data_IF_388463827338
#
_entry.id   IF_388463827338
#
_cell.length_a   1.000
_cell.length_b   1.000
_cell.length_c   1.000
_cell.angle_alpha   90.00
_cell.angle_beta   90.00
_cell.angle_gamma   90.00
#
_symmetry.space_group_name_H-M   'P 1'
#
loop_
_entity.id
_entity.type
_entity.pdbx_description
1 polymer ?
#
# COMPACT_ATOMS: atom_id res chain seq x y z
N UNK A 1 10.84 17.02 17.11
CA UNK A 1 10.68 17.16 16.02
C UNK A 1 10.56 18.29 15.97
N UNK A 2 10.07 19.01 14.78
CA UNK A 2 9.73 20.58 14.22
C UNK A 2 8.51 20.47 14.26
N UNK A 3 7.79 21.35 15.37
CA UNK A 3 6.52 21.15 15.07
C UNK A 3 5.89 21.92 14.37
N UNK A 4 7.00 23.23 13.46
CA UNK A 4 6.67 24.30 13.04
C UNK A 4 6.21 24.18 11.45
N UNK A 5 6.31 23.27 11.04
CA UNK A 5 6.56 22.59 9.68
C UNK A 5 7.99 23.34 9.04
N UNK A 6 9.15 23.77 9.84
CA UNK A 6 10.25 24.86 9.56
C UNK A 6 11.26 23.70 7.77
N UNK A 7 11.46 24.66 7.19
CA UNK A 7 12.42 24.38 6.36
C UNK A 7 14.15 24.21 6.97
N UNK A 8 14.67 23.32 6.00
CA UNK A 8 16.13 23.38 6.77
C UNK A 8 16.53 24.83 7.21
N UNK A 9 16.56 25.22 6.00
CA UNK A 9 16.62 27.26 6.39
C UNK A 9 16.03 28.00 7.95
N UNK A 10 14.78 27.91 8.08
CA UNK A 10 13.74 28.15 8.96
C UNK A 10 14.62 27.30 10.31
N UNK A 11 14.33 26.18 10.39
CA UNK A 11 15.40 25.79 11.48
C UNK A 11 16.85 26.33 12.14
N UNK A 12 17.59 26.39 10.95
CA UNK A 12 18.75 27.37 11.16
C UNK A 12 18.34 29.02 11.40
N UNK A 13 17.77 29.56 11.06
CA UNK A 13 17.35 31.03 11.61
C UNK A 13 16.88 30.96 12.84
N UNK A 14 15.97 30.31 13.12
CA UNK A 14 15.44 30.05 14.84
C UNK A 14 16.40 29.63 15.38
N UNK A 15 18.05 29.03 15.14
CA UNK A 15 17.95 28.41 16.47
C UNK A 15 19.59 29.65 16.30
N UNK A 16 19.38 31.00 15.31
CA UNK A 16 20.78 31.65 15.56
C UNK A 16 20.24 32.70 16.98
N UNK A 17 18.99 32.59 17.31
CA UNK A 17 18.48 33.96 18.43
C UNK A 17 18.28 32.86 20.04
N UNK A 18 18.82 31.28 19.51
CA UNK A 18 18.63 30.67 21.14
C UNK A 18 19.31 29.41 21.23
N UNK A 19 19.90 29.30 22.54
CA UNK A 19 20.72 28.07 22.58
C UNK A 19 20.44 26.61 21.86
N UNK A 20 19.99 26.31 20.93
CA UNK A 20 19.27 25.30 20.87
C UNK A 20 19.94 24.62 19.38
N UNK A 21 19.95 23.65 18.47
CA UNK A 21 20.31 23.21 17.51
C UNK A 21 19.87 21.64 17.22
N UNK A 22 19.97 21.23 16.05
CA UNK A 22 20.57 19.59 15.65
C UNK A 22 21.47 19.44 14.60
N UNK A 23 21.64 18.23 14.72
CA UNK A 23 22.71 17.98 13.22
C UNK A 23 22.08 18.22 12.13
N UNK A 24 20.97 17.06 11.76
CA UNK A 24 19.93 16.80 11.05
C UNK A 24 18.69 17.23 11.05
N UNK A 25 18.10 18.24 10.13
CA UNK A 25 16.50 18.35 9.79
C UNK A 25 15.57 17.44 8.54
N UNK A 26 15.02 17.22 8.38
CA UNK A 26 14.01 16.37 7.60
C UNK A 26 12.49 17.22 7.56
N UNK A 27 12.43 17.32 6.25
CA UNK A 27 11.34 18.45 6.18
C UNK A 27 10.40 17.49 5.45
N UNK A 28 8.94 17.97 5.32
CA UNK A 28 7.84 17.48 5.36
C UNK A 28 7.67 16.81 3.35
N UNK A 29 8.53 17.14 2.95
CA UNK A 29 8.86 16.51 1.60
C UNK A 29 10.02 15.46 1.35
N UNK A 30 10.47 15.23 2.71
CA UNK A 30 11.49 14.15 3.04
C UNK A 30 12.99 15.19 2.51
N UNK A 31 13.32 16.10 2.70
CA UNK A 31 14.55 16.53 2.24
C UNK A 31 14.87 16.56 3.75
N UNK A 32 16.61 16.16 3.42
CA UNK A 32 17.33 16.33 4.31
C UNK A 32 18.57 17.12 4.16
N UNK A 33 18.46 17.74 5.64
CA UNK A 33 19.67 18.85 5.60
C UNK A 33 20.60 18.43 6.40
N UNK A 34 21.98 18.90 6.83
CA UNK A 34 22.79 18.76 7.83
C UNK A 34 22.82 20.49 8.13
N UNK A 35 22.83 20.44 9.34
CA UNK A 35 22.99 22.27 10.05
C UNK A 35 23.92 22.21 11.01
N UNK A 36 24.48 20.88 12.02
CA UNK A 36 25.73 20.76 12.65
C UNK A 36 26.70 19.53 12.05
N UNK A 37 27.93 19.39 11.94
CA UNK A 37 28.57 18.50 11.76
C UNK A 37 28.41 17.91 12.46
N UNK A 38 28.50 16.13 12.22
CA UNK A 38 28.37 15.06 13.42
C UNK A 38 29.47 15.05 13.98
N UNK A 39 30.67 15.46 13.75
CA UNK A 39 31.95 15.75 14.82
C UNK A 39 31.70 16.78 16.00
N UNK A 40 30.81 17.62 15.64
CA UNK A 40 30.99 18.66 16.56
C UNK A 40 29.19 18.24 17.69
N UNK A 41 29.11 19.10 18.76
CA UNK A 41 28.15 18.80 19.72
C UNK A 41 27.20 19.85 18.87
N UNK A 42 25.82 19.11 18.88
CA UNK A 42 24.17 20.04 18.77
C UNK A 42 23.73 19.86 19.83
N UNK A 43 23.19 21.10 20.31
CA UNK A 43 22.00 21.69 21.51
C UNK A 43 20.68 20.90 20.92
N UNK A 44 20.82 19.72 21.15
CA UNK A 44 19.21 19.24 20.84
C UNK A 44 18.33 18.93 21.94
N UNK A 45 18.91 17.91 22.37
CA UNK A 45 18.66 16.94 23.49
C UNK A 45 17.98 18.03 25.46
N UNK A 46 18.46 18.94 25.07
CA UNK A 46 17.97 19.39 26.57
C UNK A 46 18.87 18.86 27.79
N UNK A 47 19.92 18.09 27.27
CA UNK A 47 21.08 16.71 28.12
C UNK A 47 22.24 16.72 27.56
N UNK A 48 23.59 17.78 28.42
CA UNK A 48 24.16 18.33 28.03
C UNK A 48 25.30 16.96 27.41
N UNK A 49 25.29 15.45 28.77
CA UNK A 49 25.92 14.32 28.70
C UNK A 49 25.50 13.61 27.23
N UNK A 50 23.83 13.38 26.88
CA UNK A 50 23.28 13.14 25.61
C UNK A 50 23.96 14.09 24.72
N UNK A 51 23.97 15.14 24.67
CA UNK A 51 24.05 15.92 23.27
C UNK A 51 25.98 15.34 22.92
N UNK A 52 26.64 15.32 23.96
CA UNK A 52 27.83 14.67 23.29
C UNK A 52 28.15 13.49 23.04
N UNK A 53 27.12 13.11 23.06
CA UNK A 53 27.89 11.51 22.44
C UNK A 53 26.40 10.78 21.67
N UNK A 54 25.51 12.00 20.80
CA UNK A 54 24.37 11.68 20.24
C UNK A 54 24.11 12.41 18.89
N UNK A 55 23.38 12.10 17.61
CA UNK A 55 23.34 12.56 16.72
C UNK A 55 21.27 13.09 16.65
N UNK A 56 21.26 14.45 17.38
CA UNK A 56 20.53 14.86 17.02
C UNK A 56 19.42 14.83 15.74
N UNK A 57 18.46 15.02 15.61
CA UNK A 57 17.99 14.99 14.10
C UNK A 57 16.46 15.22 14.36
N UNK A 58 15.92 16.78 13.72
CA UNK A 58 14.43 17.05 13.32
C UNK A 58 13.86 16.70 12.51
N UNK A 59 12.28 16.46 13.12
CA UNK A 59 11.66 15.92 11.81
C UNK A 59 10.58 17.01 11.41
N UNK A 60 10.18 17.48 10.10
CA UNK A 60 8.64 18.48 10.08
C UNK A 60 7.93 17.35 10.47
N UNK A 61 6.40 18.70 11.35
CA UNK A 61 5.34 17.81 11.35
C UNK A 61 4.40 18.35 10.76
N UNK A 62 3.53 17.64 10.21
CA UNK A 62 2.33 18.15 9.00
C UNK A 62 1.38 19.02 9.36
N UNK A 63 1.45 18.01 10.93
CA UNK A 63 0.11 18.71 11.44
C UNK A 63 0.10 18.58 13.01
N UNK A 64 -0.39 19.51 14.05
CA UNK A 64 0.08 19.32 15.47
C UNK A 64 -1.30 18.87 16.19
N UNK A 65 -2.40 18.63 15.43
CA UNK A 65 -3.93 17.95 16.42
C UNK A 65 -4.00 17.18 15.46
N UNK A 66 -4.29 15.80 15.46
CA UNK A 66 -3.08 15.13 15.82
C UNK A 66 -1.63 15.30 15.76
N UNK A 67 -0.69 15.08 16.42
CA UNK A 67 0.63 15.31 15.91
C UNK A 67 0.88 14.08 14.75
N UNK A 68 1.62 14.37 13.41
CA UNK A 68 2.03 13.78 12.59
C UNK A 68 3.07 14.59 11.57
N UNK A 69 4.18 13.55 11.25
CA UNK A 69 4.78 14.04 9.94
C UNK A 69 4.58 13.37 8.96
N UNK A 70 4.82 13.63 7.77
CA UNK A 70 3.97 12.82 6.47
C UNK A 70 4.73 11.69 5.53
N UNK A 71 4.81 11.27 5.18
CA UNK A 71 5.32 9.99 4.96
C UNK A 71 6.86 10.30 4.38
N UNK A 72 6.71 11.27 3.63
CA UNK A 72 8.01 11.21 2.74
C UNK A 72 9.36 11.71 3.84
N UNK A 73 8.37 12.61 5.10
CA UNK A 73 9.64 12.80 6.37
C UNK A 73 9.73 11.37 6.97
N UNK A 74 8.59 10.78 7.45
CA UNK A 74 8.87 9.20 8.06
C UNK A 74 9.79 8.66 7.48
N UNK A 75 9.72 8.16 5.80
CA UNK A 75 10.61 7.18 5.48
C UNK A 75 11.65 7.87 5.10
N UNK A 76 12.25 8.96 5.07
CA UNK A 76 13.42 9.40 4.86
C UNK A 76 14.52 9.62 6.05
N UNK A 77 13.51 10.40 7.27
CA UNK A 77 13.83 10.37 8.35
C UNK A 77 14.44 8.46 8.91
N UNK A 78 13.41 8.24 8.60
CA UNK A 78 14.09 6.31 8.93
C UNK A 78 14.94 6.01 8.47
N UNK A 79 15.50 6.31 6.71
CA UNK A 79 16.49 5.89 6.21
C UNK A 79 18.02 6.95 6.81
N UNK A 80 17.58 7.83 7.37
CA UNK A 80 18.99 8.45 7.97
C UNK A 80 19.04 7.92 8.93
N UNK A 81 18.18 7.86 10.18
CA UNK A 81 18.42 7.14 11.71
C UNK A 81 19.31 5.40 10.92
N UNK A 82 18.87 4.70 9.68
CA UNK A 82 19.49 3.85 9.33
C UNK A 82 21.15 4.24 8.23
N UNK A 83 21.10 4.68 8.40
CA UNK A 83 22.72 5.64 7.49
C UNK A 83 23.28 5.63 9.07
N UNK A 84 22.85 6.66 9.44
CA UNK A 84 23.86 6.86 10.55
C UNK A 84 24.45 5.68 11.50
N UNK A 85 23.19 5.20 11.94
CA UNK A 85 23.48 3.67 12.57
C UNK A 85 24.42 2.99 12.26
N UNK A 86 24.34 2.40 10.77
CA UNK A 86 25.29 1.70 10.04
C UNK A 86 26.90 2.31 9.67
N UNK A 87 27.07 3.59 9.87
CA UNK A 87 28.25 4.41 9.49
C UNK A 87 28.94 4.20 11.18
N UNK A 88 28.60 4.98 11.81
CA UNK A 88 28.67 4.50 13.20
C UNK A 88 29.01 2.96 13.84
N UNK A 89 28.77 2.02 13.22
CA UNK A 89 28.20 0.71 13.89
C UNK A 89 27.63 0.47 14.94
N UNK A 90 26.38 1.09 15.10
CA UNK A 90 26.13 1.69 15.83
C UNK A 90 24.85 0.19 16.29
N UNK A 91 24.73 -0.61 15.04
CA UNK A 91 24.12 -1.78 14.81
C UNK A 91 22.58 -1.36 14.35
N UNK A 92 21.64 -2.42 13.84
CA UNK A 92 20.38 -2.01 13.48
C UNK A 92 19.15 -1.39 14.25
N UNK A 93 18.67 -0.49 14.36
CA UNK A 93 17.71 0.89 14.76
C UNK A 93 17.13 -0.34 15.89
N UNK A 94 17.02 -0.08 16.65
CA UNK A 94 16.24 -0.53 18.23
C UNK A 94 16.03 0.96 19.19
N UNK A 95 15.02 1.11 19.11
CA UNK A 95 14.10 2.32 20.07
C UNK A 95 15.00 2.12 21.50
N UNK A 96 15.18 2.77 22.34
CA UNK A 96 15.50 2.47 23.73
C UNK A 96 16.59 2.04 23.98
N UNK A 97 17.52 1.52 22.67
CA UNK A 97 19.37 0.83 22.52
C UNK A 97 19.69 1.87 22.14
N UNK A 98 19.64 2.36 20.76
CA UNK A 98 20.27 2.97 19.72
C UNK A 98 19.34 4.22 19.13
N UNK A 99 18.16 4.29 19.33
CA UNK A 99 17.47 4.84 18.37
C UNK A 99 16.21 5.43 19.74
N UNK A 100 16.55 6.96 20.09
CA UNK A 100 15.65 7.35 21.32
C UNK A 100 15.11 8.29 21.51
N UNK A 101 13.88 9.01 21.59
CA UNK A 101 12.76 10.07 21.74
C UNK A 101 13.49 11.30 22.66
N UNK A 102 13.52 12.43 22.39
CA UNK A 102 14.04 13.72 23.02
C UNK A 102 13.59 13.19 24.46
N UNK A 103 11.99 13.01 24.77
CA UNK A 103 11.15 12.65 26.24
C UNK A 103 12.25 12.04 26.60
N UNK A 104 12.87 11.16 26.40
CA UNK A 104 14.05 10.18 27.18
C UNK A 104 15.42 10.87 28.30
N UNK A 105 15.11 12.19 27.50
CA UNK A 105 16.48 13.07 28.25
C UNK A 105 16.19 14.40 28.89
N UNK A 106 14.68 15.12 28.43
CA UNK A 106 14.14 16.15 28.94
C UNK A 106 12.78 15.62 29.02
N UNK A 107 11.85 16.64 29.75
CA UNK A 107 10.67 17.05 29.95
C UNK A 107 10.04 17.35 28.49
N UNK A 108 9.27 16.37 27.65
CA UNK A 108 8.73 17.07 26.68
C UNK A 108 7.94 16.37 25.67
N UNK A 109 7.45 17.25 25.15
CA UNK A 109 6.41 16.27 23.74
C UNK A 109 7.18 15.85 22.64
N UNK A 110 8.18 15.53 22.79
CA UNK A 110 9.03 15.30 22.03
C UNK A 110 9.35 14.01 22.06
N UNK A 111 9.40 12.90 20.86
CA UNK A 111 9.32 13.20 19.08
C UNK A 111 7.60 13.03 18.49
N UNK A 112 6.79 13.58 19.57
CA UNK A 112 5.17 13.44 19.35
C UNK A 112 4.82 12.24 18.60
N UNK A 113 4.38 12.03 17.44
CA UNK A 113 3.94 10.68 16.58
C UNK A 113 5.07 9.94 16.52
N UNK A 114 6.19 10.26 16.54
CA UNK A 114 7.34 9.07 16.23
C UNK A 114 7.44 8.13 17.47
N UNK A 115 6.99 8.85 18.64
CA UNK A 115 6.76 7.93 19.94
C UNK A 115 5.32 7.43 20.15
N UNK A 116 4.57 7.89 19.39
CA UNK A 116 3.16 7.50 19.26
C UNK A 116 3.00 6.78 18.43
N UNK A 117 1.43 7.22 17.40
CA UNK A 117 1.20 6.70 16.48
C UNK A 117 1.66 6.52 14.94
N UNK A 118 2.87 6.70 14.96
CA UNK A 118 3.86 6.68 13.82
C UNK A 118 4.92 6.15 13.92
N UNK A 119 5.22 5.46 15.59
CA UNK A 119 6.16 5.09 16.07
C UNK A 119 6.78 3.39 15.41
N UNK A 120 5.69 2.45 15.18
CA UNK A 120 5.81 1.47 14.34
C UNK A 120 6.53 1.52 12.83
N UNK A 121 5.60 2.17 12.50
CA UNK A 121 5.95 2.68 11.38
C UNK A 121 7.59 2.98 10.32
N UNK A 122 7.81 4.04 11.62
CA UNK A 122 9.19 4.55 11.43
C UNK A 122 10.31 3.59 11.60
N UNK A 123 9.94 2.45 12.88
CA UNK A 123 11.07 1.99 13.58
C UNK A 123 11.37 0.49 12.28
N UNK A 124 10.04 -0.04 11.87
CA UNK A 124 9.85 -1.00 10.69
C UNK A 124 10.79 -0.01 9.60
N UNK A 125 10.64 1.12 8.93
CA UNK A 125 11.51 1.33 7.79
C UNK A 125 13.01 1.29 8.28
N UNK A 126 12.83 2.34 9.44
CA UNK A 126 14.52 2.52 9.69
C UNK A 126 15.33 0.65 9.36
N UNK A 127 14.78 0.17 10.51
CA UNK A 127 15.42 -1.70 10.36
C UNK A 127 15.16 -1.95 8.76
N UNK A 128 14.22 -1.75 7.81
CA UNK A 128 14.28 -2.19 6.75
C UNK A 128 15.71 -1.41 5.81
N UNK A 129 15.40 -0.29 5.69
CA UNK A 129 16.86 0.52 5.70
C UNK A 129 18.00 -0.15 5.69
N UNK A 130 18.30 -0.07 7.21
CA UNK A 130 19.46 -0.78 7.74
C UNK A 130 19.77 -2.21 7.32
N UNK A 131 18.98 -3.21 7.08
CA UNK A 131 19.30 -4.56 6.52
C UNK A 131 19.71 -4.11 5.09
N UNK A 132 19.18 -3.56 4.23
CA UNK A 132 18.70 -2.79 2.50
C UNK A 132 20.50 -2.99 2.62
N UNK A 133 20.68 -1.94 3.05
CA UNK A 133 22.71 -1.31 2.93
C UNK A 133 23.13 -1.94 3.69
N UNK A 134 23.00 -2.70 4.51
CA UNK A 134 24.14 -3.88 5.20
C UNK A 134 24.11 -5.04 4.27
N UNK A 135 23.42 -5.42 3.56
CA UNK A 135 23.46 -6.69 3.16
C UNK A 135 22.72 -7.72 3.89
N UNK A 136 22.22 -7.16 4.36
CA UNK A 136 21.53 -8.41 5.76
C UNK A 136 20.32 -8.36 4.98
N UNK A 137 19.95 -7.71 4.69
CA UNK A 137 18.05 -7.87 3.88
C UNK A 137 17.82 -9.34 4.27
N UNK A 138 16.78 -9.64 4.94
CA UNK A 138 16.14 -11.12 4.63
C UNK A 138 15.83 -10.61 3.19
N UNK A 139 16.22 -11.88 2.38
CA UNK A 139 15.50 -12.46 1.28
C UNK A 139 13.92 -11.42 1.04
N UNK A 140 13.66 -10.76 0.08
CA UNK A 140 12.59 -9.84 0.21
C UNK A 140 11.43 -11.27 0.39
N UNK A 141 10.80 -11.57 1.70
CA UNK A 141 9.63 -12.24 1.90
C UNK A 141 8.75 -12.63 0.90
N UNK A 142 8.37 -13.81 0.09
CA UNK A 142 7.94 -14.08 -1.25
C UNK A 142 6.97 -13.08 -1.37
N UNK A 143 6.95 -12.22 -2.06
CA UNK A 143 5.92 -11.13 -2.62
C UNK A 143 4.69 -11.73 -2.17
N UNK A 144 3.61 -11.83 -1.66
CA UNK A 144 2.51 -12.11 -1.33
C UNK A 144 1.71 -12.54 -2.58
N UNK A 145 1.70 -13.44 -3.35
CA UNK A 145 0.75 -14.11 -4.40
C UNK A 145 -0.05 -12.77 -5.32
N UNK A 146 0.67 -12.48 -6.33
CA UNK A 146 0.20 -10.90 -6.89
C UNK A 146 -1.35 -11.81 -7.37
N UNK A 147 -2.33 -11.67 -6.32
CA UNK A 147 -3.74 -12.68 -6.47
C UNK A 147 -4.61 -11.78 -7.84
N UNK A 148 -4.30 -10.88 -7.94
CA UNK A 148 -5.10 -9.70 -9.30
C UNK A 148 -4.52 -10.48 -10.25
N UNK A 149 -3.12 -10.29 -10.61
CA UNK A 149 -2.06 -11.32 -12.08
C UNK A 149 -2.50 -12.45 -12.10
N UNK A 150 -2.77 -13.02 -10.87
CA UNK A 150 -3.03 -14.85 -10.88
C UNK A 150 -4.61 -14.78 -11.51
N UNK A 151 -5.67 -13.78 -11.05
CA UNK A 151 -6.71 -14.04 -11.87
C UNK A 151 -6.79 -13.67 -13.22
N UNK A 152 -6.35 -12.32 -13.41
CA UNK A 152 -5.98 -12.22 -14.61
C UNK A 152 -5.47 -13.75 -15.95
N UNK A 153 -4.30 -13.80 -15.48
CA UNK A 153 -4.18 -15.14 -15.62
C UNK A 153 -4.73 -15.99 -15.97
N UNK A 154 -5.94 -16.88 -15.07
CA UNK A 154 -7.25 -17.51 -15.19
C UNK A 154 -7.99 -17.22 -15.90
N UNK A 155 -8.04 -15.91 -16.29
CA UNK A 155 -9.62 -15.35 -17.18
C UNK A 155 -8.86 -15.25 -18.55
N UNK A 156 -7.78 -15.26 -18.72
CA UNK A 156 -6.66 -15.51 -20.23
C UNK A 156 -6.87 -16.81 -20.62
N UNK A 157 -6.74 -17.95 -19.09
CA UNK A 157 -7.19 -19.44 -19.57
C UNK A 157 -5.75 -19.99 -19.60
N UNK A 158 -4.57 -19.36 -18.67
CA UNK A 158 -2.93 -19.78 -18.77
C UNK A 158 -3.01 -21.37 -18.00
N UNK A 159 -4.05 -20.86 -16.78
CA UNK A 159 -4.32 -22.11 -15.98
C UNK A 159 -5.19 -23.36 -15.87
N UNK A 160 -5.82 -23.38 -16.98
CA UNK A 160 -6.55 -24.60 -17.70
C UNK A 160 -8.07 -24.08 -16.77
N UNK A 161 -8.54 -25.56 -16.51
CA UNK A 161 -9.47 -25.72 -15.82
C UNK A 161 -10.38 -26.42 -14.62
N UNK A 162 -11.02 -27.00 -13.77
CA UNK A 162 -11.52 -27.79 -12.91
C UNK A 162 -10.03 -27.67 -11.54
N UNK A 163 -10.24 -28.89 -11.97
CA UNK A 163 -8.92 -30.05 -10.85
C UNK A 163 -7.28 -29.84 -11.34
N UNK A 164 -7.12 -29.14 -12.40
CA UNK A 164 -5.83 -28.91 -12.99
C UNK A 164 -5.79 -27.05 -12.83
N UNK A 165 -6.59 -26.46 -13.02
CA UNK A 165 -6.32 -25.08 -12.46
C UNK A 165 -5.96 -24.98 -10.65
N UNK A 166 -6.74 -26.24 -9.87
CA UNK A 166 -6.96 -26.10 -8.06
C UNK A 166 -4.92 -26.74 -8.09
N UNK A 167 -4.79 -27.38 -9.09
CA UNK A 167 -3.28 -27.83 -8.67
C UNK A 167 -2.27 -27.03 -9.29
N UNK A 168 -3.11 -26.47 -10.20
CA UNK A 168 -1.35 -25.43 -10.27
C UNK A 168 -1.47 -24.25 -9.60
N UNK A 169 -2.43 -23.63 -8.83
CA UNK A 169 -3.26 -22.55 -8.34
C UNK A 169 -2.26 -23.00 -6.70
N UNK A 170 -2.53 -24.36 -6.64
CA UNK A 170 -2.28 -24.91 -5.16
C UNK A 170 -3.17 -24.28 -3.36
N UNK A 171 -2.38 -23.32 -2.70
CA UNK A 171 -2.71 -22.90 -1.90
C UNK A 171 -3.79 -21.22 -2.37
N UNK A 172 -3.16 -20.84 -3.23
CA UNK A 172 -3.92 -19.74 -3.60
C UNK A 172 -4.70 -19.46 -4.52
N UNK A 173 -5.37 -20.76 -4.79
CA UNK A 173 -6.58 -21.55 -5.80
C UNK A 173 -8.10 -21.09 -4.93
N UNK A 174 -8.26 -20.62 -3.76
CA UNK A 174 -9.01 -20.24 -3.12
C UNK A 174 -9.11 -18.51 -3.26
N UNK A 175 -8.35 -17.76 -2.91
CA UNK A 175 -7.55 -16.33 -3.11
C UNK A 175 -8.26 -16.26 -4.63
N UNK A 176 -6.97 -16.51 -5.50
CA UNK A 176 -7.34 -16.62 -6.66
C UNK A 176 -8.62 -16.88 -7.61
N UNK A 177 -9.76 -17.95 -6.95
CA UNK A 177 -11.32 -17.96 -8.05
C UNK A 177 -11.79 -17.02 -7.77
N UNK A 178 -12.23 -16.66 -5.62
CA UNK A 178 -12.53 -15.63 -5.50
C UNK A 178 -12.10 -14.50 -6.36
N UNK A 179 -11.22 -13.44 -6.38
CA UNK A 179 -10.66 -12.37 -7.15
C UNK A 179 -11.24 -12.55 -9.00
N UNK A 180 -11.13 -13.81 -9.07
CA UNK A 180 -11.52 -14.01 -11.15
C UNK A 180 -13.66 -14.26 -10.72
N UNK A 181 -14.13 -14.47 -10.05
CA UNK A 181 -15.20 -14.34 -9.65
C UNK A 181 -15.70 -12.87 -9.69
N UNK A 182 -14.71 -12.41 -8.60
CA UNK A 182 -15.26 -10.31 -8.73
C UNK A 182 -15.05 -10.19 -9.91
N UNK A 183 -13.20 -9.74 -10.23
CA UNK A 183 -13.28 -9.28 -11.51
C UNK A 183 -14.58 -9.53 -13.06
N UNK A 184 -14.67 -10.64 -12.48
CA UNK A 184 -16.05 -11.40 -13.60
C UNK A 184 -17.50 -10.49 -13.44
N UNK A 185 -17.71 -10.45 -11.84
CA UNK A 185 -18.70 -9.48 -11.78
C UNK A 185 -18.66 -8.13 -11.75
N UNK A 186 -17.65 -7.43 -11.87
CA UNK A 186 -17.05 -5.75 -11.98
C UNK A 186 -17.10 -5.66 -13.44
N UNK A 187 -17.00 -6.64 -14.06
CA UNK A 187 -17.76 -6.32 -15.34
C UNK A 187 -18.96 -6.68 -15.59
N UNK A 188 -20.20 -5.82 -15.37
CA UNK A 188 -21.37 -6.24 -16.07
C UNK A 188 -21.79 -5.68 -17.44
N UNK A 189 -21.33 -7.40 -18.03
CA UNK A 189 -23.10 -7.29 -18.73
C UNK A 189 -23.99 -7.57 -18.10
N UNK A 190 -24.94 -6.47 -18.48
CA UNK A 190 -26.37 -6.38 -17.93
C UNK A 190 -26.78 -8.11 -17.43
N UNK A 191 -26.95 -8.02 -15.68
CA UNK A 191 -28.17 -8.79 -15.62
C UNK A 191 -28.95 -9.93 -16.57
N UNK A 192 -28.44 -11.07 -16.60
CA UNK A 192 -28.87 -11.69 -17.38
C UNK A 192 -30.59 -12.28 -17.17
N UNK A 193 -31.82 -11.24 -17.76
CA UNK A 193 -32.85 -11.19 -18.20
C UNK A 193 -33.12 -12.33 -18.33
N UNK A 194 -33.62 -13.90 -18.23
CA UNK A 194 -33.77 -14.77 -18.54
C UNK A 194 -34.43 -14.36 -19.62
N UNK A 195 -34.31 -15.79 -20.55
CA UNK A 195 -34.29 -15.80 -21.91
C UNK A 195 -35.37 -15.44 -22.83
N UNK A 196 -34.93 -14.09 -23.27
CA UNK A 196 -35.85 -12.65 -23.79
C UNK A 196 -36.80 -13.52 -24.87
N UNK A 197 -37.77 -14.15 -24.24
CA UNK A 197 -38.48 -14.69 -25.12
C UNK A 197 -38.80 -14.09 -26.54
N UNK A 198 -39.55 -12.79 -26.12
CA UNK A 198 -40.01 -11.91 -27.63
C UNK A 198 -38.79 -11.57 -28.72
N UNK A 199 -37.46 -11.48 -27.84
CA UNK A 199 -36.37 -11.52 -28.89
C UNK A 199 -35.57 -12.75 -29.86
N UNK A 200 -36.41 -13.45 -29.15
CA UNK A 200 -36.13 -15.47 -30.03
C UNK A 200 -37.25 -15.30 -30.82
N UNK A 201 -38.31 -15.01 -30.41
CA UNK A 201 -39.97 -14.97 -30.79
C UNK A 201 -39.44 -14.48 -32.44
N UNK A 202 -39.01 -12.97 -32.36
CA UNK A 202 -38.72 -12.29 -33.69
C UNK A 202 -37.35 -12.76 -34.61
N UNK A 203 -36.81 -13.59 -33.91
CA UNK A 203 -35.26 -14.55 -34.71
C UNK A 203 -36.10 -15.25 -35.64
N UNK A 204 -37.06 -16.19 -34.70
CA UNK A 204 -37.52 -17.15 -35.04
C UNK A 204 -38.66 -16.88 -36.51
N UNK A 205 -39.70 -15.83 -36.77
CA UNK A 205 -39.88 -14.89 -37.53
C UNK A 205 -39.09 -14.74 -38.85
N UNK A 206 -38.04 -14.26 -38.32
CA UNK A 206 -37.19 -14.18 -39.42
C UNK A 206 -35.89 -15.00 -40.09
N UNK A 207 -36.48 -16.53 -39.64
CA UNK A 207 -35.89 -17.32 -40.36
C UNK A 207 -34.65 -18.17 -39.34
N UNK A 208 -33.82 -17.25 -38.69
CA UNK A 208 -32.76 -17.49 -37.87
C UNK A 208 -32.66 -18.96 -37.30
N UNK A 209 -33.99 -19.33 -37.05
CA UNK A 209 -33.93 -20.99 -36.23
C UNK A 209 -34.41 -22.03 -37.06
N UNK A 210 -34.77 -21.53 -38.51
CA UNK A 210 -35.22 -22.65 -39.22
C UNK A 210 -36.65 -22.91 -39.00
N UNK A 211 -36.53 -24.47 -39.51
CA UNK A 211 -38.33 -24.50 -39.40
C UNK A 211 -38.79 -26.08 -38.99
N UNK A 212 -39.56 -26.43 -38.33
CA UNK A 212 -40.23 -27.67 -37.86
C UNK A 212 -39.18 -28.20 -36.65
N UNK A 213 -38.49 -29.43 -36.70
CA UNK A 213 -37.53 -30.05 -35.72
C UNK A 213 -36.16 -29.24 -35.76
N UNK A 214 -35.75 -28.79 -36.48
CA UNK A 214 -34.36 -28.01 -36.47
C UNK A 214 -34.53 -27.04 -35.69
N UNK A 215 -35.93 -26.15 -35.58
CA UNK A 215 -35.87 -24.97 -34.39
C UNK A 215 -36.18 -25.38 -33.37
N UNK A 216 -36.80 -26.88 -32.97
CA UNK A 216 -37.06 -27.18 -31.83
C UNK A 216 -35.99 -27.74 -31.16
N UNK A 217 -35.21 -28.71 -32.16
CA UNK A 217 -33.88 -29.14 -31.36
C UNK A 217 -32.76 -27.62 -31.13
N UNK A 218 -32.96 -26.65 -31.69
CA UNK A 218 -31.94 -25.15 -31.36
C UNK A 218 -32.38 -24.42 -30.09
N UNK A 219 -34.06 -24.46 -30.23
CA UNK A 219 -34.34 -23.49 -28.96
C UNK A 219 -34.70 -24.58 -27.87
N UNK A 220 -34.90 -25.62 -27.74
CA UNK A 220 -34.27 -26.94 -26.39
C UNK A 220 -35.98 -26.86 -25.78
N UNK A 221 -35.29 -26.58 -24.84
CA UNK A 221 -36.15 -26.26 -23.32
C UNK A 221 -37.41 -25.04 -23.40
N UNK A 222 -37.03 -24.18 -24.37
CA UNK A 222 -37.40 -22.64 -24.84
C UNK A 222 -38.49 -22.55 -26.16
N UNK A 223 -38.39 -23.66 -26.66
CA UNK A 223 -39.16 -23.66 -27.60
C UNK A 223 -40.57 -23.32 -27.91
N UNK A 224 -41.54 -24.22 -26.47
CA UNK A 224 -42.33 -23.78 -26.29
C UNK A 224 -42.90 -22.97 -25.96
N UNK A 225 -42.13 -21.46 -24.83
CA UNK A 225 -42.51 -20.36 -24.90
C UNK A 225 -42.33 -19.92 -25.77
N UNK A 226 -41.20 -19.66 -27.06
CA UNK A 226 -40.89 -19.16 -27.68
C UNK A 226 -41.89 -19.03 -29.17
N UNK A 227 -42.37 -20.36 -29.59
CA UNK A 227 -43.20 -20.63 -30.28
C UNK A 227 -44.45 -20.26 -30.02
N UNK A 228 -45.13 -20.62 -28.86
CA UNK A 228 -46.53 -19.54 -28.34
C UNK A 228 -46.46 -17.84 -28.72
N UNK A 229 -45.10 -17.01 -28.56
CA UNK A 229 -45.02 -15.87 -28.55
C UNK A 229 -45.09 -15.22 -29.98
N UNK A 230 -44.57 -16.74 -31.03
CA UNK A 230 -44.68 -16.28 -32.41
C UNK A 230 -45.91 -16.65 -32.77
N UNK A 231 -46.71 -17.56 -32.35
CA UNK A 231 -48.37 -17.60 -32.90
C UNK A 231 -49.33 -16.23 -32.43
N UNK A 232 -48.85 -16.06 -31.34
CA UNK A 232 -49.24 -14.36 -30.58
C UNK A 232 -48.89 -13.02 -31.11
N UNK A 233 -47.60 -13.56 -32.42
CA UNK A 233 -47.41 -12.15 -33.24
C UNK A 233 -47.97 -12.34 -34.67
N UNK A 234 -47.80 -12.86 -35.05
CA UNK A 234 -48.24 -13.11 -36.34
C UNK A 234 -49.64 -13.48 -36.79
N UNK A 235 -50.66 -14.03 -35.11
CA UNK A 235 -52.28 -13.72 -35.09
C UNK A 235 -52.59 -15.04 -35.54
N UNK A 236 -52.32 -16.60 -35.33
CA UNK A 236 -52.57 -17.85 -35.13
C UNK A 236 -52.68 -18.36 -33.80
#
# INVERSE_FOLDING_TARGET
HNAGNLTIRGCYDVWQTRPASAHYQVQTDGTIGQLVWDRDTAWHAGNFAANTTSIGIEHADVSSSPWAVSEACLDNGAHLVAAICKFYGLGRPQWGKNVFGHKDFSATACPASLAGSQHAAYMSRAQSWYDQMSGSAPAPAPAAPNIDALADAVIRGDYGNGEERKLRLGANYAAVQQRVNEKLSGNTPTKPAGPNIDALADAVIRGDYGNGEERKRRLGNLYAAVQARVNAKLGY
#
